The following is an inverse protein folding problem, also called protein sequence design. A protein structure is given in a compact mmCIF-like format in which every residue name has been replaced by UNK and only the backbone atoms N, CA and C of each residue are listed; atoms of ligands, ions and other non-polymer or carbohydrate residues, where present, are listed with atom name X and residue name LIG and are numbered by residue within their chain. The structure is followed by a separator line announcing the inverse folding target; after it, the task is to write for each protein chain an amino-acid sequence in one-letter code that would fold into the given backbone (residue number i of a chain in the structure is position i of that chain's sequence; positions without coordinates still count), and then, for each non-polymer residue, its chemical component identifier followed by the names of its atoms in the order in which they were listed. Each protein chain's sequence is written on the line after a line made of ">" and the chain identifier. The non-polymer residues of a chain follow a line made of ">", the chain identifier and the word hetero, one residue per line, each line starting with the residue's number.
data_IF_121911165499
#
_entry.id   IF_121911165499
#
_cell.length_a   1.000
_cell.length_b   1.000
_cell.length_c   1.000
_cell.angle_alpha   90.00
_cell.angle_beta   90.00
_cell.angle_gamma   90.00
#
_symmetry.space_group_name_H-M   'P 1'
#
loop_
_entity.id
_entity.type
_entity.pdbx_description
1 polymer ?
#
# COMPACT_ATOMS: atom_id res chain seq x y z
N UNK A 1 6.26 3.03 32.28
CA UNK A 1 5.91 4.82 31.67
C UNK A 1 6.25 4.93 29.88
N UNK A 2 5.13 4.36 29.55
CA UNK A 2 4.85 4.49 27.89
C UNK A 2 3.38 5.12 27.64
N UNK A 3 2.89 6.26 27.71
CA UNK A 3 2.16 7.17 26.90
C UNK A 3 0.76 6.67 26.73
N UNK A 4 -0.32 5.92 27.38
CA UNK A 4 -1.42 6.28 27.37
C UNK A 4 -2.01 7.13 26.60
N UNK A 5 -2.24 7.57 25.69
CA UNK A 5 -2.69 8.93 24.82
C UNK A 5 -2.51 8.46 23.39
N UNK A 6 -3.57 8.04 22.94
CA UNK A 6 -3.88 7.44 21.49
C UNK A 6 -3.82 6.07 21.21
N UNK A 7 -4.00 5.58 21.89
CA UNK A 7 -4.00 3.85 21.83
C UNK A 7 -5.20 3.72 20.80
N UNK A 8 -5.27 3.15 19.59
CA UNK A 8 -6.44 2.82 18.78
C UNK A 8 -7.25 1.63 19.49
N UNK A 9 -8.81 1.36 19.28
CA UNK A 9 -9.10 0.78 20.30
C UNK A 9 -9.58 -0.96 20.18
N UNK A 10 -8.98 -0.84 18.93
CA UNK A 10 -8.18 -2.36 18.75
C UNK A 10 -7.29 -2.28 17.47
N UNK A 11 -6.64 -3.46 16.89
CA UNK A 11 -5.03 -3.51 15.95
C UNK A 11 -5.77 -2.89 14.53
N UNK A 12 -4.88 -1.56 13.87
CA UNK A 12 -5.57 -0.93 12.94
C UNK A 12 -5.84 -1.78 11.70
N UNK A 13 -5.90 -2.59 11.50
CA UNK A 13 -5.78 -3.54 10.25
C UNK A 13 -7.31 -4.36 10.37
N UNK A 14 -7.79 -4.46 11.93
CA UNK A 14 -9.09 -5.36 12.34
C UNK A 14 -9.92 -4.01 12.37
N UNK A 15 -9.93 -2.29 12.71
CA UNK A 15 -10.67 -1.30 12.50
C UNK A 15 -10.99 -1.51 10.79
N UNK A 16 -9.92 -1.58 10.29
CA UNK A 16 -9.79 -1.21 8.60
C UNK A 16 -11.06 -2.06 8.06
N UNK A 17 -11.34 -3.58 8.41
CA UNK A 17 -11.30 -4.69 8.02
C UNK A 17 -13.17 -5.01 8.85
N UNK A 18 -13.00 -3.94 9.77
CA UNK A 18 -14.93 -3.75 10.13
C UNK A 18 -15.58 -3.53 9.04
N UNK A 19 -15.20 -2.10 7.55
CA UNK A 19 -15.85 -2.25 6.87
C UNK A 19 -15.44 -2.39 5.30
N UNK A 20 -14.27 -2.18 5.27
CA UNK A 20 -13.17 -2.95 4.05
C UNK A 20 -13.12 -4.56 4.41
N UNK A 21 -13.32 -5.05 2.66
CA UNK A 21 -12.82 -6.50 2.57
C UNK A 21 -11.31 -7.18 3.13
N UNK A 22 -11.62 -8.29 3.61
CA UNK A 22 -10.22 -8.59 4.11
C UNK A 22 -9.52 -8.94 3.04
N UNK A 23 -7.99 -7.94 2.96
CA UNK A 23 -7.08 -8.88 2.02
C UNK A 23 -6.45 -9.47 2.31
N UNK A 24 -6.61 -10.00 3.05
CA UNK A 24 -6.11 -11.64 3.68
C UNK A 24 -6.30 -12.75 3.33
N UNK A 25 -8.15 -12.53 3.17
CA UNK A 25 -9.07 -13.39 2.75
C UNK A 25 -9.10 -13.32 1.12
N UNK A 26 -8.88 -12.11 0.46
CA UNK A 26 -8.54 -11.79 -0.86
C UNK A 26 -7.64 -12.21 -1.72
N UNK A 27 -6.00 -11.96 -1.73
CA UNK A 27 -5.28 -11.82 -2.10
C UNK A 27 -3.97 -13.47 -1.51
N UNK A 28 -4.14 -14.39 -2.47
CA UNK A 28 -2.50 -15.15 -1.73
C UNK A 28 -1.70 -14.28 -1.54
N UNK A 29 -0.58 -13.25 -2.32
CA UNK A 29 0.16 -12.35 -1.82
C UNK A 29 -0.71 -10.97 -1.65
N UNK A 30 0.13 -10.74 -0.03
CA UNK A 30 -0.22 -8.94 0.47
C UNK A 30 1.09 -8.31 0.38
N UNK A 31 0.83 -7.31 -0.28
CA UNK A 31 1.64 -6.12 0.04
C UNK A 31 2.42 -5.99 1.27
N UNK A 32 3.77 -5.89 1.55
CA UNK A 32 4.12 -5.64 2.71
C UNK A 32 3.59 -4.92 4.00
N UNK A 33 3.25 -3.79 3.71
CA UNK A 33 2.77 -2.88 4.57
C UNK A 33 1.09 -3.36 5.00
N UNK A 34 0.35 -3.64 3.99
CA UNK A 34 -1.24 -4.52 4.23
C UNK A 34 -0.75 -5.51 5.14
N UNK A 35 0.49 -6.63 4.63
CA UNK A 35 0.22 -7.68 5.32
C UNK A 35 0.54 -7.41 6.67
N UNK A 36 1.46 -6.10 7.53
CA UNK A 36 1.65 -5.94 8.71
C UNK A 36 0.54 -5.11 9.15
N UNK A 37 -0.42 -4.83 8.31
CA UNK A 37 -1.94 -3.77 9.25
C UNK A 37 -1.26 -2.69 9.24
N UNK A 38 -0.61 -1.84 8.49
CA UNK A 38 -0.09 -0.74 8.08
C UNK A 38 -0.81 0.60 7.51
N UNK A 39 -2.26 0.44 7.13
CA UNK A 39 -2.82 0.84 6.28
C UNK A 39 -2.62 2.19 6.06
N UNK A 40 -1.97 2.62 7.40
CA UNK A 40 -2.04 4.44 7.92
C UNK A 40 -0.82 4.80 7.01
N UNK A 41 0.27 4.11 6.49
CA UNK A 41 1.31 4.45 6.21
C UNK A 41 0.82 4.72 4.49
N UNK A 42 0.02 4.77 4.05
CA UNK A 42 0.02 5.19 2.27
C UNK A 42 -1.58 5.83 2.61
N UNK A 43 -2.36 5.08 3.54
CA UNK A 43 -3.63 6.17 3.64
C UNK A 43 -3.88 7.38 4.92
N UNK A 44 -4.83 8.20 4.94
CA UNK A 44 -4.89 9.30 5.69
C UNK A 44 -6.33 9.12 6.26
N UNK A 45 -7.23 8.27 7.52
CA UNK A 45 -8.66 8.02 7.43
C UNK A 45 -9.47 9.44 7.33
N UNK A 46 -9.03 10.25 7.98
CA UNK A 46 -9.81 11.25 8.27
C UNK A 46 -9.78 12.75 7.49
N UNK A 47 -8.24 12.72 6.51
CA UNK A 47 -8.87 13.51 4.99
C UNK A 47 -7.29 13.15 4.48
N UNK A 48 -7.19 13.39 3.01
CA UNK A 48 -6.40 13.85 2.48
C UNK A 48 -6.43 14.72 0.76
N UNK A 49 -5.50 15.46 1.23
CA UNK A 49 -5.78 16.04 -0.76
C UNK A 49 -5.80 14.91 -1.98
N UNK A 50 -5.16 13.81 -2.02
CA UNK A 50 -5.16 13.13 -3.04
C UNK A 50 -6.17 11.92 -3.05
N UNK A 51 -6.55 12.05 -4.09
CA UNK A 51 -7.97 10.25 -3.95
C UNK A 51 -7.52 9.48 -3.54
N UNK A 52 -8.50 8.87 -3.02
CA UNK A 52 -8.23 7.42 -1.98
C UNK A 52 -7.83 7.79 -0.57
N UNK A 53 -7.87 8.65 -0.18
CA UNK A 53 -7.39 9.46 0.92
C UNK A 53 -5.91 9.20 1.48
N UNK A 54 -4.96 8.81 0.10
CA UNK A 54 -3.52 8.80 0.28
C UNK A 54 -2.69 9.95 0.20
N UNK A 55 -1.82 9.79 1.31
CA UNK A 55 -0.73 10.49 1.91
C UNK A 55 0.25 11.55 1.03
N UNK A 56 0.37 10.86 -0.55
CA UNK A 56 1.23 11.25 -1.28
C UNK A 56 0.78 10.84 -2.57
N UNK A 57 1.08 11.10 -3.53
CA UNK A 57 0.82 10.78 -4.93
C UNK A 57 1.38 9.16 -5.05
N UNK A 58 0.70 8.56 -5.65
CA UNK A 58 1.04 6.69 -5.91
C UNK A 58 2.84 7.00 -6.17
N UNK A 59 3.31 7.71 -7.17
CA UNK A 59 4.45 7.49 -7.51
C UNK A 59 5.59 7.74 -6.20
N UNK A 60 5.15 8.77 -5.54
CA UNK A 60 6.14 9.56 -4.32
C UNK A 60 5.91 8.33 -3.44
N UNK A 61 4.64 7.53 -2.88
CA UNK A 61 4.50 6.52 -1.91
C UNK A 61 5.06 5.38 -2.47
N UNK A 62 4.99 4.69 -3.69
CA UNK A 62 5.91 3.83 -4.47
C UNK A 62 7.24 4.08 -3.84
N UNK A 63 8.15 5.02 -4.38
CA UNK A 63 9.22 5.33 -4.14
C UNK A 63 9.96 5.73 -2.96
N UNK A 64 8.57 5.60 -1.83
CA UNK A 64 9.40 6.04 -0.50
C UNK A 64 9.90 4.81 -0.17
N UNK A 65 9.52 3.69 -0.42
CA UNK A 65 10.55 2.16 0.07
C UNK A 65 11.23 1.51 -1.30
N UNK A 66 10.27 1.80 -2.66
CA UNK A 66 10.88 1.31 -3.59
C UNK A 66 12.29 1.99 -4.17
N UNK A 67 13.62 1.78 -4.43
CA UNK A 67 14.36 2.80 -5.33
C UNK A 67 14.01 2.29 -6.65
N UNK A 68 13.61 3.75 -7.08
CA UNK A 68 13.28 4.11 -8.79
C UNK A 68 14.06 3.66 -9.47
N UNK A 69 15.39 3.80 -9.14
CA UNK A 69 16.50 3.09 -10.47
C UNK A 69 16.75 1.65 -10.05
N UNK A 70 16.20 0.81 -9.19
CA UNK A 70 15.89 -0.59 -9.33
C UNK A 70 14.39 -0.97 -9.86
N UNK A 71 13.50 -0.04 -9.73
CA UNK A 71 12.38 -0.56 -10.28
C UNK A 71 12.47 -0.58 -11.97
N UNK A 72 13.16 0.81 -12.36
CA UNK A 72 12.85 0.77 -13.61
C UNK A 72 14.17 0.37 -14.81
N UNK A 73 15.28 -0.41 -13.62
CA UNK A 73 16.40 -1.29 -14.58
C UNK A 73 15.43 -2.49 -14.50
N UNK A 74 14.38 -3.19 -13.88
CA UNK A 74 13.65 -4.41 -14.31
C UNK A 74 13.78 -4.63 -15.70
N UNK A 75 13.90 -5.38 -16.76
CA UNK A 75 13.36 -6.05 -17.68
C UNK A 75 11.76 -5.70 -18.03
N UNK A 76 11.52 -6.13 -17.01
CA UNK A 76 9.37 -5.72 -17.27
C UNK A 76 9.49 -4.53 -17.32
N UNK A 77 10.16 -3.46 -16.90
CA UNK A 77 10.12 -1.96 -17.06
C UNK A 77 10.43 -1.20 -18.24
N UNK A 78 11.37 -1.95 -18.34
CA UNK A 78 12.61 -1.62 -19.53
C UNK A 78 11.40 -1.28 -20.97
N UNK A 79 10.41 -1.88 -21.56
CA UNK A 79 9.38 -2.32 -22.15
C UNK A 79 7.96 -1.55 -22.13
N UNK A 80 7.79 -1.15 -20.48
CA UNK A 80 7.00 0.01 -20.08
C UNK A 80 7.32 1.38 -20.21
N UNK A 81 7.39 1.79 -21.15
CA UNK A 81 8.02 3.31 -21.16
C UNK A 81 6.72 4.40 -21.15
N UNK A 82 5.67 4.05 -20.69
CA UNK A 82 4.53 4.75 -20.29
C UNK A 82 3.13 4.25 -19.14
N UNK A 83 3.33 4.73 -18.16
CA UNK A 83 2.40 4.16 -17.76
C UNK A 83 1.92 4.55 -15.79
N UNK A 84 1.38 5.05 -15.04
CA UNK A 84 1.12 4.84 -13.68
C UNK A 84 1.52 3.64 -13.05
N UNK A 85 2.24 3.61 -11.93
CA UNK A 85 2.40 2.57 -11.11
C UNK A 85 1.05 1.28 -10.63
N UNK A 86 -0.37 2.29 -10.73
CA UNK A 86 -1.21 1.33 -10.42
C UNK A 86 -2.16 0.99 -11.63
N UNK A 87 -1.80 1.08 -13.00
CA UNK A 87 -1.93 0.68 -14.34
C UNK A 87 -2.11 -0.60 -13.82
N UNK A 88 -0.62 -1.20 -13.50
CA UNK A 88 -0.06 -2.81 -13.56
C UNK A 88 -0.16 -3.48 -12.11
N UNK A 89 0.12 -2.48 -11.25
CA UNK A 89 0.38 -2.90 -9.62
C UNK A 89 -0.93 -2.87 -9.14
N UNK A 90 -1.27 -3.85 -8.09
CA UNK A 90 -2.18 -3.74 -6.74
C UNK A 90 -1.54 -3.42 -5.31
N UNK A 91 -1.38 -1.98 -4.98
CA UNK A 91 -0.68 -1.63 -3.60
C UNK A 91 -1.21 -2.74 -2.29
N UNK A 92 -2.12 -3.41 -2.58
CA UNK A 92 -2.46 -4.07 -1.54
C UNK A 92 -2.39 -5.62 -1.73
N UNK A 93 -2.54 -6.03 -2.77
CA UNK A 93 -2.15 -7.75 -3.03
C UNK A 93 -2.38 -8.18 -4.14
N UNK A 94 -2.38 -9.15 -4.55
CA UNK A 94 -2.31 -10.32 -6.03
C UNK A 94 -2.11 -11.38 -5.88
N UNK A 95 -2.46 -12.40 -6.77
CA UNK A 95 -1.87 -13.86 -7.16
C UNK A 95 -0.46 -14.16 -7.08
N UNK A 96 0.00 -12.67 -7.96
CA UNK A 96 1.34 -12.45 -8.39
C UNK A 96 2.17 -11.42 -7.32
N UNK A 97 3.46 -12.14 -6.93
CA UNK A 97 4.05 -11.64 -6.10
C UNK A 97 4.90 -10.43 -6.37
N UNK A 98 5.06 -10.56 -7.66
CA UNK A 98 5.78 -9.16 -8.77
C UNK A 98 4.69 -7.84 -9.02
N UNK A 99 3.55 -8.28 -9.30
CA UNK A 99 2.19 -7.30 -9.37
C UNK A 99 1.97 -6.64 -7.87
N UNK A 100 1.94 -7.70 -6.76
CA UNK A 100 1.68 -6.95 -5.56
C UNK A 100 2.91 -6.48 -5.01
N UNK A 101 3.83 -5.99 -5.03
CA UNK A 101 5.37 -4.77 -4.61
C UNK A 101 5.74 -4.41 -5.57
#
# INVERSE_FOLDING_TARGET
>A
DLQMGNALVMPQSELCYECHDDDREKYAHLHGPVGGGYCTTCHNPHRAENPHLLRMTPEELCFYCHQQEDVYRNDTHEDVLAGECLDCHNPHGGEDWDLSN
#
